data_IF_812865242824
#
_entry.id   IF_812865242824
#
_cell.length_a   1.000
_cell.length_b   1.000
_cell.length_c   1.000
_cell.angle_alpha   90.00
_cell.angle_beta   90.00
_cell.angle_gamma   90.00
#
_symmetry.space_group_name_H-M   'P 1'
#
loop_
_entity.id
_entity.type
_entity.pdbx_description
1 polymer ?
#
# COMPACT_ATOMS: atom_id res chain seq x y z
N UNK A 1 -7.13 -29.17 -14.68
CA UNK A 1 -7.94 -28.27 -14.62
C UNK A 1 -7.53 -27.33 -13.61
N UNK A 2 -6.74 -25.85 -13.62
CA UNK A 2 -6.15 -25.03 -12.56
C UNK A 2 -7.91 -24.46 -11.71
N UNK A 3 -8.06 -24.63 -10.97
CA UNK A 3 -8.84 -24.64 -9.46
C UNK A 3 -9.34 -23.06 -10.03
N UNK A 4 -10.94 -22.32 -10.64
CA UNK A 4 -10.91 -21.29 -10.46
C UNK A 4 -10.67 -20.32 -9.40
N UNK A 5 -11.14 -20.86 -8.12
CA UNK A 5 -10.52 -20.08 -7.12
C UNK A 5 -9.51 -20.05 -6.88
N UNK A 6 -8.59 -20.80 -6.99
CA UNK A 6 -6.97 -20.19 -7.15
C UNK A 6 -6.85 -19.33 -7.72
N UNK A 7 -7.37 -19.32 -9.26
CA UNK A 7 -6.85 -18.40 -10.15
C UNK A 7 -7.30 -16.58 -9.28
N UNK A 8 -9.07 -16.62 -9.08
CA UNK A 8 -9.56 -15.37 -8.56
C UNK A 8 -8.92 -15.15 -7.19
N UNK A 9 -8.06 -15.83 -5.93
CA UNK A 9 -7.33 -15.37 -5.36
C UNK A 9 -5.88 -14.59 -5.11
N UNK A 10 -5.80 -15.61 -6.54
CA UNK A 10 -4.29 -14.61 -6.67
C UNK A 10 -4.83 -13.28 -7.87
N UNK A 11 -5.38 -13.21 -8.49
CA UNK A 11 -5.58 -12.42 -9.03
C UNK A 11 -6.09 -11.25 -8.37
N UNK A 12 -6.52 -11.45 -7.05
CA UNK A 12 -7.07 -10.75 -5.63
C UNK A 12 -6.50 -10.28 -5.44
N UNK A 13 -5.14 -11.33 -4.92
CA UNK A 13 -3.66 -10.83 -4.28
C UNK A 13 -3.14 -9.78 -5.01
N UNK A 14 -3.13 -10.06 -6.47
CA UNK A 14 -2.27 -8.80 -7.77
C UNK A 14 -2.41 -7.84 -7.15
N UNK A 15 -4.10 -7.79 -7.28
CA UNK A 15 -4.92 -6.12 -7.46
C UNK A 15 -4.25 -5.53 -6.14
N UNK A 16 -4.57 -6.16 -4.83
CA UNK A 16 -4.44 -5.46 -3.45
C UNK A 16 -2.52 -4.92 -3.15
N UNK A 17 -1.70 -5.92 -3.73
CA UNK A 17 -0.21 -5.53 -4.08
C UNK A 17 0.12 -4.16 -5.04
N UNK A 18 -0.38 -4.12 -6.07
CA UNK A 18 -0.99 -3.24 -7.22
C UNK A 18 -1.36 -2.10 -6.40
N UNK A 19 -2.02 -2.11 -5.86
CA UNK A 19 -2.98 -0.89 -5.12
C UNK A 19 -1.73 -0.41 -4.08
N UNK A 20 -1.05 -1.39 -3.29
CA UNK A 20 -0.37 -0.74 -2.15
C UNK A 20 0.93 0.02 -2.85
N UNK A 21 1.54 -0.38 -4.24
CA UNK A 21 2.56 0.29 -4.67
C UNK A 21 2.12 0.95 -4.86
N UNK A 22 0.72 1.41 -5.60
CA UNK A 22 -0.02 2.82 -6.28
C UNK A 22 0.31 4.10 -5.13
N UNK A 23 -0.36 3.34 -3.82
CA UNK A 23 -0.17 4.46 -2.33
C UNK A 23 1.37 4.82 -2.02
N UNK A 24 2.28 3.71 -2.29
CA UNK A 24 3.45 3.89 -1.47
C UNK A 24 4.31 5.24 -2.76
N UNK A 25 3.69 5.15 -4.15
CA UNK A 25 4.04 5.71 -5.10
C UNK A 25 3.50 7.02 -4.90
N UNK A 26 2.40 7.54 -4.63
CA UNK A 26 1.56 8.77 -4.11
C UNK A 26 2.10 8.91 -2.73
N UNK A 27 2.18 8.76 -1.64
CA UNK A 27 3.57 8.77 -0.83
C UNK A 27 4.69 9.57 -0.97
N UNK A 28 5.50 9.16 -1.82
CA UNK A 28 6.77 9.24 -2.36
C UNK A 28 6.84 10.54 -2.89
N UNK A 29 5.94 10.91 -3.98
CA UNK A 29 5.44 12.07 -4.57
C UNK A 29 5.20 13.33 -3.39
N UNK A 30 4.44 13.44 -2.71
CA UNK A 30 4.03 14.38 -1.40
C UNK A 30 5.48 14.37 -0.44
N UNK A 31 6.24 13.55 -0.27
CA UNK A 31 7.06 13.42 0.40
C UNK A 31 8.76 14.76 -0.59
N UNK A 32 8.64 14.42 -1.92
CA UNK A 32 9.41 14.83 -2.02
C UNK A 32 9.07 15.85 -2.46
N UNK A 33 7.88 16.44 -2.75
CA UNK A 33 6.99 17.75 -3.19
C UNK A 33 7.57 18.67 -1.85
N UNK A 34 7.07 18.09 -0.07
CA UNK A 34 6.93 18.53 0.61
C UNK A 34 8.35 19.23 1.37
N UNK A 35 9.65 17.97 0.73
CA UNK A 35 10.86 18.27 0.84
C UNK A 35 11.69 19.38 0.20
N UNK A 36 11.43 19.07 -0.98
CA UNK A 36 12.51 19.56 -2.48
C UNK A 36 11.36 21.24 -3.18
N UNK A 37 10.07 21.08 -3.00
CA UNK A 37 9.25 22.19 -3.44
C UNK A 37 9.03 23.33 -2.28
N UNK A 38 8.89 22.77 -0.49
CA UNK A 38 8.43 24.33 0.12
C UNK A 38 9.59 24.03 1.02
N UNK A 39 11.23 23.93 0.47
CA UNK A 39 12.32 24.15 1.51
C UNK A 39 12.44 25.71 1.58
N UNK A 40 11.86 26.49 1.05
CA UNK A 40 12.08 28.37 1.16
C UNK A 40 10.44 28.37 1.58
N UNK A 41 9.41 28.07 2.31
CA UNK A 41 8.45 28.26 2.41
C UNK A 41 8.55 28.05 4.31
N UNK A 42 8.71 29.19 4.91
CA UNK A 42 8.65 29.35 6.65
C UNK A 42 7.49 29.79 7.42
N UNK A 43 7.68 29.57 8.71
CA UNK A 43 6.51 30.12 9.29
C UNK A 43 5.53 28.70 10.04
N UNK A 44 4.45 29.43 10.99
CA UNK A 44 3.79 28.16 10.86
C UNK A 44 2.75 27.31 10.32
N UNK A 45 2.29 28.08 9.63
CA UNK A 45 1.19 27.34 8.44
C UNK A 45 2.32 26.20 7.55
N UNK A 46 3.83 26.68 7.02
CA UNK A 46 4.55 25.51 6.72
C UNK A 46 4.37 24.32 7.07
N UNK A 47 4.63 25.12 8.54
CA UNK A 47 4.97 23.57 9.62
C UNK A 47 3.70 22.84 9.48
N UNK A 48 2.51 23.72 9.62
CA UNK A 48 1.07 23.10 9.57
C UNK A 48 1.12 22.02 8.35
N UNK A 49 1.35 22.56 7.57
CA UNK A 49 1.14 21.59 6.29
C UNK A 49 2.17 20.55 5.93
N UNK A 50 3.35 20.81 6.24
CA UNK A 50 4.33 19.51 6.89
C UNK A 50 4.01 18.57 7.53
N UNK A 51 3.19 18.85 8.67
CA UNK A 51 3.06 18.22 9.83
C UNK A 51 1.47 17.21 9.23
N UNK A 52 0.69 17.46 8.55
CA UNK A 52 -0.47 17.14 7.85
C UNK A 52 -0.15 16.11 6.86
N UNK A 53 1.35 16.75 5.99
CA UNK A 53 1.44 15.48 4.97
C UNK A 53 2.30 14.19 5.71
N UNK A 54 2.98 14.79 6.85
CA UNK A 54 3.72 13.30 7.75
C UNK A 54 2.25 12.20 7.97
N UNK A 55 0.87 13.45 8.69
CA UNK A 55 0.40 12.26 8.80
C UNK A 55 -0.15 11.65 8.14
N UNK A 56 -0.65 12.35 7.15
CA UNK A 56 -1.13 11.83 5.66
C UNK A 56 -0.27 10.41 5.57
N UNK A 57 1.04 10.84 5.07
CA UNK A 57 1.93 9.37 5.16
C UNK A 57 2.29 8.39 5.90
N UNK A 58 2.27 8.41 7.10
CA UNK A 58 1.48 7.63 7.96
C UNK A 58 0.35 6.76 8.01
N UNK A 59 -0.78 6.97 7.77
CA UNK A 59 -1.94 6.77 7.30
C UNK A 59 -1.89 5.87 5.75
N UNK A 60 -1.42 6.80 5.29
CA UNK A 60 -0.99 5.68 3.79
C UNK A 60 -0.06 4.78 3.76
N UNK A 61 1.08 4.42 4.53
CA UNK A 61 1.71 3.56 5.10
C UNK A 61 1.17 2.50 5.32
N UNK A 62 0.17 3.09 6.49
CA UNK A 62 -0.65 1.69 7.32
C UNK A 62 -2.15 1.26 6.37
N UNK A 63 -2.14 1.71 5.37
CA UNK A 63 -3.51 0.87 4.42
C UNK A 63 -2.26 0.30 3.15
N UNK A 64 -1.32 0.75 3.08
CA UNK A 64 -0.32 -0.32 1.92
C UNK A 64 -0.23 -1.46 2.59
N UNK A 65 0.44 -1.35 3.91
CA UNK A 65 0.84 -2.36 4.93
C UNK A 65 -0.42 -3.69 4.77
N UNK A 66 -1.36 -3.06 5.45
CA UNK A 66 -2.71 -3.71 5.52
C UNK A 66 -2.98 -4.30 4.36
N UNK A 67 -3.01 -3.65 2.75
CA UNK A 67 -3.34 -4.42 1.30
C UNK A 67 -2.23 -5.39 1.33
N UNK A 68 -1.02 -5.26 1.69
CA UNK A 68 -0.25 -6.53 1.23
C UNK A 68 0.08 -7.60 2.48
N UNK A 69 -0.64 -7.44 3.42
CA UNK A 69 -0.94 -8.20 4.13
C UNK A 69 -2.24 -9.44 4.10
N UNK A 70 -3.24 -8.50 3.48
CA UNK A 70 -4.50 -9.28 2.61
C UNK A 70 -3.95 -10.06 1.61
N UNK A 71 -3.35 -9.25 0.87
CA UNK A 71 -2.81 -10.29 -0.40
C UNK A 71 -1.84 -11.51 -0.18
N UNK A 72 -0.94 -11.52 0.96
CA UNK A 72 -0.44 -12.26 1.53
C UNK A 72 -1.53 -13.24 2.29
N UNK A 73 -2.31 -13.46 2.59
CA UNK A 73 -3.64 -14.19 2.79
C UNK A 73 -4.19 -14.98 2.12
N UNK A 74 -4.81 -14.24 1.04
CA UNK A 74 -5.35 -14.65 -0.44
C UNK A 74 -4.47 -15.69 -0.72
N UNK A 75 -3.03 -15.26 -0.79
CA UNK A 75 -1.87 -16.16 -1.68
C UNK A 75 -2.18 -17.56 -0.96
N UNK A 76 -1.58 -17.27 0.57
CA UNK A 76 -1.73 -18.43 1.03
C UNK A 76 -2.84 -19.56 1.10
N UNK A 77 -3.80 -19.30 0.86
CA UNK A 77 -5.08 -19.47 0.44
C UNK A 77 -5.26 -19.92 -0.63
N UNK A 78 -4.83 -19.91 -1.78
CA UNK A 78 -4.71 -20.27 -3.06
C UNK A 78 -4.03 -21.14 -2.70
N UNK A 79 -2.60 -21.35 -2.03
CA UNK A 79 -1.88 -22.34 -1.70
C UNK A 79 -2.64 -23.81 -1.30
N UNK A 80 -2.98 -23.24 0.00
CA UNK A 80 -3.89 -24.47 0.79
C UNK A 80 -5.08 -25.06 0.12
N UNK A 81 -5.57 -24.66 -1.08
CA UNK A 81 -6.52 -25.37 -2.00
C UNK A 81 -5.12 -25.65 -3.08
N UNK A 82 -4.17 -25.63 -3.55
CA UNK A 82 -3.64 -26.12 -4.05
C UNK A 82 -3.21 -27.64 -3.84
N UNK A 83 -2.60 -27.46 -2.30
CA UNK A 83 -1.96 -28.94 -1.73
C UNK A 83 -3.13 -29.16 -0.16
N UNK A 84 -4.01 -29.80 -0.39
CA UNK A 84 -4.72 -30.06 0.81
C UNK A 84 -4.07 -31.43 1.34
N UNK A 85 -2.85 -31.01 1.96
CA UNK A 85 -2.68 -31.89 3.21
C UNK A 85 -3.36 -31.68 4.23
N UNK A 86 -4.19 -31.66 4.78
CA UNK A 86 -4.69 -32.09 5.80
C UNK A 86 -5.71 -32.90 5.96
#
# INVERSE_FOLDING_TARGET
MANPDIQELNQRAGQLRSLADHIDSLVDAAKKHSTTGMGSWEGPNADNVRGRLRSWQTTCGTVATALREEAQKATQAAKDLQNPKK
#
